data_IF_481476112566
#
_entry.id   IF_481476112566
#
_cell.length_a   1.000
_cell.length_b   1.000
_cell.length_c   1.000
_cell.angle_alpha   90.00
_cell.angle_beta   90.00
_cell.angle_gamma   90.00
#
_symmetry.space_group_name_H-M   'P 1'
#
loop_
_entity.id
_entity.type
_entity.pdbx_description
1 polymer ?
#
# COMPACT_ATOMS: atom_id res chain seq x y z
N UNK A 1 12.19 -21.78 17.95
CA UNK A 1 12.88 -20.22 17.01
C UNK A 1 11.39 -19.92 16.54
N UNK A 2 11.62 -18.62 16.94
CA UNK A 2 10.82 -17.24 16.33
C UNK A 2 11.33 -16.80 15.29
N UNK A 3 10.99 -17.01 13.82
CA UNK A 3 11.18 -16.08 13.04
C UNK A 3 11.47 -14.71 12.90
N UNK A 4 11.89 -13.61 12.53
CA UNK A 4 11.77 -12.49 12.68
C UNK A 4 10.44 -12.07 11.83
N UNK A 5 9.61 -11.17 12.69
CA UNK A 5 8.76 -10.54 11.91
C UNK A 5 8.82 -9.42 10.98
N UNK A 6 8.27 -9.27 10.10
CA UNK A 6 8.52 -8.06 10.14
C UNK A 6 7.57 -6.77 10.30
N UNK A 7 8.65 -5.13 10.43
CA UNK A 7 7.75 -4.11 11.35
C UNK A 7 6.47 -3.95 11.14
N UNK A 8 6.48 -4.17 9.76
CA UNK A 8 4.91 -3.78 9.17
C UNK A 8 4.19 -4.98 8.90
N UNK A 9 4.08 -6.00 9.44
CA UNK A 9 3.22 -7.57 9.41
C UNK A 9 2.13 -7.35 9.81
N UNK A 10 1.30 -7.53 8.94
CA UNK A 10 -0.11 -7.01 10.07
C UNK A 10 -0.23 -8.27 10.33
N UNK A 11 -1.28 -7.87 11.43
CA UNK A 11 -1.97 -8.89 12.23
C UNK A 11 -3.27 -9.96 11.35
N UNK A 12 -2.90 -11.29 11.32
CA UNK A 12 -4.03 -11.70 9.77
C UNK A 12 -5.35 -12.30 10.39
N UNK A 13 -5.06 -12.28 11.79
CA UNK A 13 -6.43 -12.36 12.91
C UNK A 13 -7.43 -11.28 13.27
N UNK A 14 -6.53 -10.23 12.91
CA UNK A 14 -7.48 -9.09 13.26
C UNK A 14 -7.66 -8.11 12.07
N UNK A 15 -8.00 -8.74 10.98
CA UNK A 15 -8.88 -7.91 9.51
C UNK A 15 -10.29 -7.28 10.00
N UNK A 16 -10.87 -7.00 9.47
CA UNK A 16 -11.93 -6.37 8.91
C UNK A 16 -12.71 -5.81 10.03
N UNK A 17 -12.11 -5.23 11.22
CA UNK A 17 -12.81 -4.84 12.49
C UNK A 17 -13.43 -3.36 11.90
N UNK A 18 -13.07 -2.95 11.40
CA UNK A 18 -13.31 -1.79 10.96
C UNK A 18 -12.74 -0.85 9.96
N UNK A 19 -13.97 -0.39 9.12
CA UNK A 19 -13.85 0.07 7.72
C UNK A 19 -14.25 1.17 7.73
N UNK A 20 -13.97 2.01 6.63
CA UNK A 20 -14.39 3.46 6.42
C UNK A 20 -15.56 3.10 5.21
N UNK A 21 -16.33 4.24 5.39
CA UNK A 21 -17.82 4.32 4.49
C UNK A 21 -17.27 4.29 2.98
N UNK A 22 -16.04 4.56 2.63
CA UNK A 22 -15.21 4.22 1.43
C UNK A 22 -14.91 3.38 0.95
N UNK A 23 -15.01 1.95 1.82
CA UNK A 23 -14.34 0.42 1.81
C UNK A 23 -14.97 -0.03 0.24
N UNK A 24 -16.20 0.29 -0.01
CA UNK A 24 -16.91 -0.46 -1.25
C UNK A 24 -15.73 0.21 -2.51
N UNK A 25 -15.62 1.30 -2.41
CA UNK A 25 -14.84 2.21 -3.77
C UNK A 25 -13.70 1.97 -3.62
N UNK A 26 -12.66 2.40 -2.67
CA UNK A 26 -11.77 1.92 -1.95
C UNK A 26 -10.92 -0.24 -2.08
N UNK A 27 -12.26 -0.90 -2.38
CA UNK A 27 -12.10 -2.28 -2.89
C UNK A 27 -12.15 -2.05 -4.53
N UNK A 28 -13.26 -1.57 -5.10
CA UNK A 28 -13.29 -1.57 -6.43
C UNK A 28 -11.88 -0.77 -7.08
N UNK A 29 -11.34 -0.20 -6.66
CA UNK A 29 -10.05 0.39 -7.18
C UNK A 29 -8.77 -0.02 -6.33
N UNK A 30 -9.02 -1.56 -6.14
CA UNK A 30 -8.15 -2.75 -5.54
C UNK A 30 -6.92 -2.02 -4.72
N UNK A 31 -7.77 -1.38 -3.88
CA UNK A 31 -6.82 -0.55 -2.53
C UNK A 31 -6.10 -1.83 -2.03
N UNK A 32 -4.60 -1.50 -1.91
CA UNK A 32 -3.82 -2.59 -1.11
C UNK A 32 -3.96 -2.08 0.50
N UNK A 33 -4.59 -2.93 1.60
CA UNK A 33 -5.38 -3.05 2.49
C UNK A 33 -3.86 -3.26 3.69
N UNK A 34 -4.24 -2.87 4.90
CA UNK A 34 -3.27 -2.87 5.64
C UNK A 34 -4.04 -2.55 7.24
N UNK A 35 -4.10 -3.22 7.94
CA UNK A 35 -4.37 -3.30 9.56
C UNK A 35 -3.87 -2.33 10.18
N UNK A 36 -4.17 -1.22 10.71
CA UNK A 36 -3.55 -0.21 11.99
C UNK A 36 -4.80 -0.07 13.05
N UNK A 37 -4.66 -0.33 14.07
CA UNK A 37 -5.37 -0.22 14.89
C UNK A 37 -6.97 -0.57 15.20
N UNK A 38 -6.91 -1.94 14.48
CA UNK A 38 -8.62 -2.13 14.12
C UNK A 38 -8.91 -1.49 12.71
N UNK A 39 -8.34 -0.59 11.95
CA UNK A 39 -8.87 -0.57 11.07
C UNK A 39 -7.85 -0.31 9.81
N UNK A 40 -8.90 -0.93 8.28
CA UNK A 40 -8.25 -1.42 7.32
C UNK A 40 -7.98 -0.07 6.70
N UNK A 41 -6.90 -0.06 6.47
CA UNK A 41 -6.03 1.57 5.22
C UNK A 41 -5.69 1.15 4.36
N UNK A 42 -6.19 1.71 2.95
CA UNK A 42 -5.59 1.45 1.69
C UNK A 42 -3.78 2.38 1.69
N UNK A 43 -2.47 1.41 1.11
CA UNK A 43 -1.39 2.03 1.24
C UNK A 43 -1.65 2.50 -0.41
N UNK A 44 -2.32 2.46 -0.93
CA UNK A 44 -2.56 2.63 -2.45
C UNK A 44 -3.53 1.88 -3.23
N UNK A 45 -3.19 2.51 -4.77
CA UNK A 45 -4.79 1.73 -5.28
C UNK A 45 -4.28 1.14 -6.85
N UNK A 46 -4.47 -0.20 -7.00
CA UNK A 46 -3.87 -0.84 -8.20
C UNK A 46 -4.67 -0.22 -9.61
N UNK A 47 -5.63 0.58 -9.52
CA UNK A 47 -6.14 1.64 -10.35
C UNK A 47 -5.07 2.57 -10.72
N UNK A 48 -4.34 2.42 -10.11
CA UNK A 48 -3.28 4.10 -10.40
C UNK A 48 -1.66 3.46 -10.90
N UNK A 49 -1.68 2.00 -10.99
CA UNK A 49 -0.62 1.38 -11.51
C UNK A 49 -0.09 2.29 -13.22
N UNK A 50 -0.82 2.78 -13.67
CA UNK A 50 -0.35 3.62 -14.82
C UNK A 50 -0.01 4.80 -14.71
N UNK A 51 0.31 5.29 -13.35
CA UNK A 51 1.19 6.38 -13.10
C UNK A 51 2.59 5.91 -12.95
N UNK A 52 2.91 4.23 -12.47
CA UNK A 52 4.00 3.95 -13.07
C UNK A 52 5.23 4.21 -14.58
N UNK A 53 4.07 4.45 -15.49
CA UNK A 53 4.50 4.80 -16.84
C UNK A 53 5.15 6.01 -16.48
N UNK A 54 4.24 6.56 -16.17
CA UNK A 54 5.09 8.43 -15.80
C UNK A 54 6.16 8.18 -14.87
N UNK A 55 6.02 7.61 -13.77
CA UNK A 55 7.16 8.21 -12.53
C UNK A 55 7.73 6.82 -12.03
N UNK A 56 7.64 5.75 -12.87
CA UNK A 56 8.76 4.80 -12.42
C UNK A 56 10.01 5.24 -12.66
N UNK A 57 10.54 5.85 -13.02
CA UNK A 57 11.84 5.96 -13.03
C UNK A 57 12.15 6.37 -12.01
N UNK A 58 11.50 7.34 -11.34
CA UNK A 58 11.88 8.28 -9.64
C UNK A 58 11.41 7.40 -8.61
N UNK A 59 10.74 6.00 -9.04
CA UNK A 59 10.22 5.00 -7.81
C UNK A 59 11.52 3.96 -7.85
N UNK A 60 12.16 4.16 -6.60
CA UNK A 60 13.47 3.16 -6.49
C UNK A 60 12.79 1.62 -6.11
N UNK A 61 13.30 0.82 -7.17
CA UNK A 61 13.22 -0.89 -6.54
C UNK A 61 13.51 -1.29 -5.60
N UNK A 62 13.15 -1.70 -4.49
CA UNK A 62 13.69 -2.14 -3.72
C UNK A 62 13.66 -3.92 -4.11
N UNK A 63 15.39 -4.48 -3.95
CA UNK A 63 15.56 -5.76 -4.53
C UNK A 63 15.80 -6.75 -3.28
N UNK A 64 15.43 -6.25 -2.21
CA UNK A 64 15.93 -7.10 -1.26
C UNK A 64 14.77 -7.57 -0.38
N UNK A 65 13.79 -8.64 -0.29
CA UNK A 65 12.99 -9.01 -0.33
C UNK A 65 12.57 -8.64 1.36
N UNK A 66 13.21 -8.28 2.33
CA UNK A 66 12.73 -7.64 3.72
C UNK A 66 12.12 -6.35 3.05
N UNK A 67 12.86 -5.07 2.34
CA UNK A 67 12.17 -3.86 2.37
C UNK A 67 11.43 -3.58 1.13
N UNK A 68 10.80 -4.98 -0.01
CA UNK A 68 9.90 -5.34 -0.43
C UNK A 68 8.80 -5.60 0.12
N UNK A 69 8.69 -6.37 1.19
CA UNK A 69 7.41 -6.84 2.30
C UNK A 69 6.60 -5.00 2.62
N UNK A 70 5.16 -5.37 2.54
CA UNK A 70 4.20 -4.72 2.35
C UNK A 70 4.51 -3.13 1.77
N UNK A 71 5.30 -2.92 0.77
CA UNK A 71 5.73 -1.54 0.07
C UNK A 71 5.12 -1.68 -1.45
N UNK A 72 4.47 -0.96 -1.81
CA UNK A 72 3.56 -1.04 -3.47
C UNK A 72 4.16 0.24 -3.91
N UNK A 73 5.05 0.23 -5.29
CA UNK A 73 5.28 1.40 -6.10
C UNK A 73 4.82 2.55 -6.18
N UNK A 74 3.63 1.76 -6.53
CA UNK A 74 2.17 3.27 -6.98
C UNK A 74 2.06 3.74 -5.74
N UNK A 75 2.49 3.22 -4.71
CA UNK A 75 2.19 4.71 -3.21
C UNK A 75 3.17 5.80 -3.43
N UNK A 76 4.21 5.31 -4.23
CA UNK A 76 4.92 6.50 -4.52
C UNK A 76 5.08 7.65 -5.44
N UNK A 77 4.12 6.64 -6.64
CA UNK A 77 3.82 7.52 -7.72
C UNK A 77 2.66 7.89 -7.33
N UNK A 78 1.87 7.68 -6.73
CA UNK A 78 0.51 8.27 -6.28
C UNK A 78 1.10 10.23 -5.50
N UNK A 79 2.02 9.55 -4.32
CA UNK A 79 2.94 10.75 -3.77
C UNK A 79 3.45 11.94 -5.00
N UNK A 80 4.20 11.73 -6.25
CA UNK A 80 4.78 12.36 -6.55
C UNK A 80 3.60 13.19 -7.68
N UNK A 81 2.82 12.08 -8.30
CA UNK A 81 1.50 12.72 -8.77
C UNK A 81 0.95 14.04 -8.06
N UNK A 82 0.43 13.29 -6.27
CA UNK A 82 0.20 14.43 -5.71
C UNK A 82 0.98 16.13 -5.65
N UNK A 83 2.48 15.80 -5.56
CA UNK A 83 3.14 16.94 -5.41
C UNK A 83 3.19 17.72 -6.79
N UNK A 84 3.64 17.48 -7.81
CA UNK A 84 3.41 17.94 -9.02
C UNK A 84 2.18 18.70 -10.01
N UNK A 85 1.02 18.34 -9.33
CA UNK A 85 -0.23 18.80 -9.71
C UNK A 85 -0.69 19.84 -9.07
N UNK A 86 -0.39 20.33 -8.06
CA UNK A 86 0.06 21.09 -6.74
C UNK A 86 0.62 22.72 -7.40
#
# INVERSE_FOLDING_TARGET
YNPAVHPREPFSKGRNLRRSPFWEREKELGGYFMELGGWERAHGYAANEHLLEKYGNRVPLRQNEWDSRHFWRVSNAEHLAMSEDC
#
